data_IF_808546712186
#
_entry.id   IF_808546712186
#
_cell.length_a   1.000
_cell.length_b   1.000
_cell.length_c   1.000
_cell.angle_alpha   90.00
_cell.angle_beta   90.00
_cell.angle_gamma   90.00
#
_symmetry.space_group_name_H-M   'P 1'
#
loop_
_entity.id
_entity.type
_entity.pdbx_description
1 polymer ?
#
# COMPACT_ATOMS: atom_id res chain seq x y z
N UNK A 1 11.00 -15.19 -2.12
CA UNK A 1 11.59 -14.25 -2.29
C UNK A 1 11.50 -12.96 -3.14
N UNK A 2 10.63 -13.09 -4.56
CA UNK A 2 9.96 -12.32 -5.15
C UNK A 2 8.76 -11.45 -4.54
N UNK A 3 7.93 -11.80 -3.96
CA UNK A 3 6.72 -11.71 -3.64
C UNK A 3 6.95 -10.57 -2.32
N UNK A 4 7.91 -11.05 -1.49
CA UNK A 4 8.50 -10.25 -0.14
C UNK A 4 8.72 -9.02 -0.93
N UNK A 5 9.72 -8.99 -1.83
CA UNK A 5 9.94 -7.82 -2.10
C UNK A 5 9.47 -6.64 -2.97
N UNK A 6 7.78 -7.46 -3.47
CA UNK A 6 7.34 -6.36 -3.96
C UNK A 6 6.40 -6.00 -2.77
N UNK A 7 6.00 -6.95 -1.63
CA UNK A 7 5.28 -6.29 -0.45
C UNK A 7 5.99 -5.01 0.20
N UNK A 8 7.78 -5.46 0.23
CA UNK A 8 8.62 -3.89 0.35
C UNK A 8 8.31 -2.93 -0.55
N UNK A 9 8.10 -3.07 -1.67
CA UNK A 9 7.88 -1.85 -2.63
C UNK A 9 6.92 -1.46 -2.44
N UNK A 10 5.58 -1.93 -2.03
CA UNK A 10 4.04 -1.29 -1.77
C UNK A 10 4.42 -0.88 -0.16
N UNK A 11 5.49 -1.05 0.91
CA UNK A 11 5.69 0.01 1.66
C UNK A 11 6.58 1.03 1.35
N UNK A 12 7.73 0.82 0.64
CA UNK A 12 8.00 2.30 0.17
C UNK A 12 7.13 2.88 -0.39
N UNK A 13 6.43 2.93 -0.91
CA UNK A 13 4.99 3.37 -2.15
C UNK A 13 4.48 4.55 -1.16
N UNK A 14 4.31 3.50 0.06
CA UNK A 14 3.25 4.04 1.07
C UNK A 14 4.24 5.27 2.30
N UNK A 15 5.41 4.72 2.20
CA UNK A 15 6.25 5.62 3.06
C UNK A 15 6.78 6.88 2.35
N UNK A 16 6.68 7.13 1.47
CA UNK A 16 7.11 8.07 -0.14
C UNK A 16 6.10 8.52 0.01
N UNK A 17 4.32 8.25 -0.47
CA UNK A 17 3.78 9.16 0.07
C UNK A 17 3.37 10.03 1.43
N UNK A 18 3.70 9.18 2.74
CA UNK A 18 3.20 10.13 3.92
C UNK A 18 4.05 10.92 3.55
N UNK A 19 5.49 10.60 3.10
CA UNK A 19 6.93 11.39 2.98
C UNK A 19 6.00 13.34 2.36
N UNK A 20 5.96 12.77 1.51
CA UNK A 20 5.62 13.99 0.32
C UNK A 20 4.52 14.76 1.14
N UNK A 21 3.25 14.36 2.01
CA UNK A 21 2.70 15.23 2.72
C UNK A 21 3.06 15.69 3.54
N UNK A 22 4.22 15.65 4.81
CA UNK A 22 5.04 15.79 5.86
C UNK A 22 5.40 16.95 5.32
N UNK A 23 5.60 18.29 6.51
CA UNK A 23 6.34 19.01 6.46
C UNK A 23 7.46 19.45 7.49
N UNK A 24 7.51 18.54 8.29
CA UNK A 24 8.74 18.03 9.04
C UNK A 24 8.92 16.27 9.34
N UNK A 25 10.41 16.28 9.71
CA UNK A 25 10.83 14.50 9.96
C UNK A 25 9.82 14.01 11.32
N UNK A 26 9.24 15.07 12.49
CA UNK A 26 9.06 14.68 13.19
C UNK A 26 7.44 14.03 12.97
N UNK A 27 6.58 15.24 12.11
CA UNK A 27 5.06 15.01 11.29
C UNK A 27 5.26 13.77 10.73
N UNK A 28 6.35 13.40 9.72
CA UNK A 28 6.56 12.45 9.17
C UNK A 28 6.06 10.75 9.65
N UNK A 29 6.71 10.84 10.66
CA UNK A 29 7.19 9.98 12.27
C UNK A 29 5.46 9.74 12.44
N UNK A 30 4.93 10.65 13.02
CA UNK A 30 3.95 10.83 13.38
C UNK A 30 2.61 10.22 12.67
N UNK A 31 2.87 10.47 11.52
CA UNK A 31 1.45 10.14 10.23
C UNK A 31 1.93 8.96 9.89
N UNK A 32 2.91 8.28 9.70
CA UNK A 32 3.32 7.34 9.39
C UNK A 32 2.99 6.14 11.10
N UNK A 33 3.07 6.23 12.12
CA UNK A 33 2.42 5.31 13.08
C UNK A 33 0.98 5.58 13.00
N UNK A 34 0.41 6.90 12.79
CA UNK A 34 -1.24 7.08 12.78
C UNK A 34 -1.89 6.19 11.54
N UNK A 35 -1.06 6.20 10.32
CA UNK A 35 -1.10 5.68 9.36
C UNK A 35 -1.38 3.90 8.91
N UNK A 36 0.18 3.50 9.73
CA UNK A 36 0.40 2.03 9.33
C UNK A 36 -0.55 1.15 10.03
N UNK A 37 -1.12 1.69 11.12
CA UNK A 37 -1.70 0.77 12.51
C UNK A 37 -3.03 0.32 11.53
N UNK A 38 -4.17 2.04 10.92
CA UNK A 38 -5.09 1.64 10.14
C UNK A 38 -4.79 0.56 8.49
N UNK A 39 -3.68 0.70 7.87
CA UNK A 39 -2.96 0.16 6.78
C UNK A 39 -2.87 -1.58 7.19
N UNK A 40 -2.37 -1.36 8.30
CA UNK A 40 -2.28 -2.81 8.75
C UNK A 40 -3.72 -3.72 9.51
N UNK A 41 -4.70 -3.21 9.57
CA UNK A 41 -6.29 -3.57 9.84
C UNK A 41 -6.76 -3.56 8.36
N UNK A 42 -6.37 -2.59 7.23
CA UNK A 42 -7.11 -2.53 6.31
C UNK A 42 -6.70 -3.44 5.21
N UNK A 43 -5.51 -4.46 5.66
CA UNK A 43 -4.46 -5.15 4.72
C UNK A 43 -5.14 -6.55 4.43
N UNK A 44 -6.48 -6.80 5.20
CA UNK A 44 -7.07 -8.13 4.61
C UNK A 44 -5.93 -9.15 5.33
N UNK A 45 -5.31 -8.92 6.42
CA UNK A 45 -4.65 -9.81 7.22
C UNK A 45 -5.39 -9.91 8.54
N UNK A 46 -6.03 -9.44 9.14
CA UNK A 46 -6.45 -9.87 10.07
C UNK A 46 -8.17 -10.18 9.66
N UNK A 47 -8.67 -9.39 9.10
CA UNK A 47 -9.91 -9.54 8.60
C UNK A 47 -10.15 -9.75 7.28
N UNK A 48 -10.65 -10.88 6.70
CA UNK A 48 -11.33 -10.77 5.56
C UNK A 48 -11.63 -9.37 4.45
N UNK A 49 -11.50 -8.86 3.52
CA UNK A 49 -11.73 -7.66 2.58
C UNK A 49 -12.86 -7.71 2.31
N UNK A 50 -13.67 -8.69 1.88
CA UNK A 50 -14.94 -9.63 1.77
C UNK A 50 -15.99 -9.15 2.85
N UNK A 51 -15.40 -9.07 4.17
CA UNK A 51 -16.21 -9.16 5.36
C UNK A 51 -16.30 -7.63 5.37
N UNK A 52 -15.75 -6.65 5.02
CA UNK A 52 -16.13 -5.28 5.67
C UNK A 52 -16.77 -4.72 5.04
N UNK A 53 -17.57 -3.80 5.41
CA UNK A 53 -18.57 -3.32 5.04
C UNK A 53 -18.14 -2.60 3.40
N UNK A 54 -19.24 -1.90 2.70
CA UNK A 54 -18.70 -1.88 0.99
C UNK A 54 -17.71 -0.22 1.23
N UNK A 55 -18.15 0.17 1.99
CA UNK A 55 -17.45 1.94 2.10
C UNK A 55 -16.16 1.40 2.46
N UNK A 56 -15.25 0.34 3.64
CA UNK A 56 -13.48 0.06 3.98
C UNK A 56 -13.93 -0.76 2.82
N UNK A 57 -14.65 -1.87 2.04
CA UNK A 57 -13.64 -2.28 1.25
C UNK A 57 -13.17 -1.41 -0.26
N UNK A 58 -13.97 -0.55 -0.26
CA UNK A 58 -13.75 0.70 -0.99
C UNK A 58 -12.24 0.87 -0.64
N UNK A 59 -11.79 1.51 0.23
CA UNK A 59 -10.53 1.92 0.82
C UNK A 59 -9.85 1.29 0.49
N UNK A 60 -9.88 -0.20 1.18
CA UNK A 60 -8.89 -1.09 1.31
C UNK A 60 -8.29 -0.86 0.08
N UNK A 61 -9.14 -1.51 -1.17
CA UNK A 61 -8.58 -1.79 -2.18
C UNK A 61 -7.80 -0.84 -3.14
N UNK A 62 -8.34 0.28 -2.95
CA UNK A 62 -7.15 1.25 -3.03
C UNK A 62 -5.65 1.24 -2.63
N UNK A 63 -5.68 0.87 -1.21
CA UNK A 63 -4.43 0.41 -0.67
C UNK A 63 -3.43 -0.64 -1.42
N UNK A 64 -2.22 -0.05 -1.73
CA UNK A 64 -1.13 -1.68 -2.27
C UNK A 64 -1.61 -2.49 -1.11
N UNK A 65 -0.88 -2.59 0.13
CA UNK A 65 -0.97 -3.91 1.15
C UNK A 65 -2.08 -4.91 1.16
N UNK A 66 -3.12 -4.16 1.01
CA UNK A 66 -4.41 -4.98 0.44
C UNK A 66 -4.43 -6.38 -0.71
N UNK A 67 -3.52 -5.42 -1.47
CA UNK A 67 -3.91 -6.99 -2.76
C UNK A 67 -2.04 -7.68 -2.19
N UNK A 68 -2.13 -7.20 -1.22
CA UNK A 68 -0.12 -8.34 -0.91
C UNK A 68 -0.84 -10.06 -0.08
N UNK A 69 -2.19 -9.72 0.68
CA UNK A 69 -2.02 -10.97 1.50
C UNK A 69 -2.68 -12.25 0.90
N UNK A 70 -3.61 -12.05 -0.36
CA UNK A 70 -4.18 -12.91 -1.32
C UNK A 70 -2.67 -13.16 -2.31
N UNK A 71 -1.54 -12.25 -2.65
CA UNK A 71 -0.53 -13.18 -2.77
C UNK A 71 0.14 -14.02 -2.38
N UNK A 72 0.34 -13.58 -0.77
CA UNK A 72 1.18 -14.60 0.01
C UNK A 72 0.27 -15.54 0.51
N UNK A 73 -0.34 -15.74 0.84
CA UNK A 73 -1.50 -17.01 1.43
C UNK A 73 -1.10 -17.55 0.38
N UNK A 74 -1.73 -17.34 -1.42
CA UNK A 74 -2.07 -18.19 -2.70
C UNK A 74 -0.51 -18.78 -2.89
N UNK A 75 0.63 -18.06 -2.74
CA UNK A 75 1.33 -18.80 -2.56
C UNK A 75 1.77 -19.75 -1.55
N UNK A 76 1.58 -19.66 -0.35
CA UNK A 76 2.33 -20.40 0.98
C UNK A 76 0.56 -21.62 0.32
N UNK A 77 0.07 -21.60 0.43
CA UNK A 77 -1.60 -22.27 0.75
C UNK A 77 -1.58 -23.35 -0.47
N UNK A 78 -1.60 -22.38 -1.73
CA UNK A 78 -2.41 -23.05 -3.01
C UNK A 78 -0.84 -23.31 -3.77
N UNK A 79 0.56 -23.22 -3.53
CA UNK A 79 2.07 -23.33 -4.22
C UNK A 79 1.91 -22.58 -5.57
N UNK A 80 1.07 -21.46 -5.80
CA UNK A 80 0.55 -20.60 -6.54
C UNK A 80 2.20 -19.67 -7.28
N UNK A 81 2.30 -19.68 -8.42
CA UNK A 81 3.50 -18.51 -9.21
C UNK A 81 3.16 -17.50 -8.66
N UNK A 82 4.57 -16.88 -8.46
CA UNK A 82 4.28 -15.39 -7.78
C UNK A 82 3.85 -14.39 -8.70
N UNK A 83 3.58 -14.95 -10.14
CA UNK A 83 3.41 -14.21 -11.29
C UNK A 83 1.82 -14.14 -11.64
N UNK A 84 0.94 -13.32 -11.19
CA UNK A 84 -0.35 -13.36 -11.14
C UNK A 84 -0.90 -12.25 -10.84
N UNK A 85 -2.88 -12.36 -11.14
CA UNK A 85 -3.70 -11.13 -10.94
C UNK A 85 -3.19 -10.43 -9.70
N UNK A 86 -2.63 -10.58 -8.53
CA UNK A 86 -2.47 -10.42 -7.17
C UNK A 86 -0.99 -9.69 -7.41
N UNK A 87 -0.05 -10.32 -8.01
CA UNK A 87 1.34 -9.26 -8.48
C UNK A 87 1.03 -8.10 -8.96
N UNK A 88 0.04 -8.34 -10.28
CA UNK A 88 0.44 -7.36 -11.25
C UNK A 88 -0.81 -6.17 -10.54
N UNK A 89 -1.99 -5.97 -9.84
CA UNK A 89 -2.29 -5.11 -9.12
C UNK A 89 -1.99 -4.93 -7.72
N UNK A 90 -0.92 -5.40 -7.06
CA UNK A 90 0.23 -4.80 -6.07
C UNK A 90 0.89 -3.62 -6.83
N UNK A 91 1.43 -4.44 -8.10
CA UNK A 91 2.34 -3.77 -8.52
C UNK A 91 1.79 -2.40 -9.41
N UNK A 92 0.35 -2.28 -9.88
CA UNK A 92 -0.38 -1.17 -10.44
C UNK A 92 -0.59 -0.32 -9.37
N UNK A 93 -1.26 -0.76 -8.30
CA UNK A 93 -2.01 0.16 -7.30
C UNK A 93 -0.40 1.25 -6.47
N UNK A 94 1.07 0.06 -6.41
CA UNK A 94 1.89 0.68 -5.81
C UNK A 94 2.83 1.76 -6.42
N UNK A 95 2.51 1.32 -8.14
CA UNK A 95 3.06 2.59 -9.45
C UNK A 95 2.34 3.56 -9.14
N UNK A 96 1.04 3.92 -9.33
CA UNK A 96 0.27 4.73 -9.36
C UNK A 96 0.34 5.39 -7.85
N UNK A 97 0.49 5.20 -6.56
CA UNK A 97 0.71 5.96 -5.69
C UNK A 97 2.26 6.53 -5.39
N UNK A 98 3.67 5.95 -5.59
CA UNK A 98 4.51 6.39 -6.21
C UNK A 98 4.91 7.44 -7.69
N UNK A 99 3.91 7.74 -8.46
CA UNK A 99 3.42 8.55 -9.05
C UNK A 99 2.36 9.76 -8.87
N UNK A 100 1.69 9.40 -7.86
CA UNK A 100 0.65 10.24 -7.04
C UNK A 100 1.83 11.43 -5.89
N UNK A 101 2.19 10.31 -5.11
CA UNK A 101 3.67 11.14 -4.67
C UNK A 101 4.19 12.14 -5.35
N UNK A 102 4.87 11.68 -6.68
CA UNK A 102 5.51 12.39 -7.52
C UNK A 102 5.28 13.51 -8.12
N UNK A 103 3.53 13.11 -8.27
CA UNK A 103 3.04 14.55 -8.94
C UNK A 103 2.76 15.41 -7.56
N UNK A 104 2.32 15.19 -6.90
CA UNK A 104 2.01 16.13 -5.06
C UNK A 104 3.32 17.10 -5.09
N UNK A 105 4.59 16.03 -5.20
CA UNK A 105 5.72 16.70 -4.72
C UNK A 105 6.04 17.79 -5.92
N UNK A 106 5.79 17.60 -7.12
CA UNK A 106 6.12 18.79 -8.03
C UNK A 106 5.51 20.07 -7.96
N UNK A 107 3.99 19.64 -7.41
CA UNK A 107 3.20 20.98 -7.32
C UNK A 107 3.34 21.45 -6.17
N UNK A 108 4.05 21.31 -4.94
CA UNK A 108 4.83 21.62 -3.69
C UNK A 108 5.72 22.92 -4.37
N UNK A 109 6.63 22.52 -5.28
CA UNK A 109 7.57 22.95 -5.35
C UNK A 109 7.07 24.16 -6.55
N UNK A 110 5.95 24.51 -6.88
CA UNK A 110 5.60 25.69 -7.71
C UNK A 110 5.02 26.96 -7.02
N UNK A 111 4.71 26.21 -5.66
CA UNK A 111 4.03 26.78 -4.34
C UNK A 111 5.08 27.76 -3.85
N UNK A 112 6.56 27.67 -3.91
CA UNK A 112 7.53 28.45 -3.32
C UNK A 112 8.00 29.44 -4.32
#
# INVERSE_FOLDING_TARGET
FLALFMLGFAGLAIGVFISTLSKTKTQANQLFFATFLVLVLLSGIFIPIEAMPLYLQAIAYVLPLSHGNPLITGIITKGKSVFGFDFFSLLGVSVVLVVLSFILFQRRKYEV
#
